data_IF_059797592025
#
_entry.id   IF_059797592025
#
_cell.length_a   1.000
_cell.length_b   1.000
_cell.length_c   1.000
_cell.angle_alpha   90.00
_cell.angle_beta   90.00
_cell.angle_gamma   90.00
#
_symmetry.space_group_name_H-M   'P 1'
#
loop_
_entity.id
_entity.type
_entity.pdbx_description
1 polymer ?
#
# COMPACT_ATOMS: atom_id res chain seq x y z
N UNK A 1 -18.85 -13.93 30.26
CA UNK A 1 -18.06 -15.10 30.99
C UNK A 1 -17.84 -16.11 29.36
N UNK A 2 -16.86 -16.37 28.70
CA UNK A 2 -16.98 -16.86 27.55
C UNK A 2 -16.88 -18.45 27.59
N UNK A 3 -17.31 -19.01 26.59
CA UNK A 3 -16.91 -20.31 26.21
C UNK A 3 -16.29 -20.18 24.66
N UNK A 4 -15.41 -20.61 24.67
CA UNK A 4 -14.69 -21.11 23.31
C UNK A 4 -15.60 -22.08 22.34
N UNK A 5 -15.82 -22.41 21.43
CA UNK A 5 -15.75 -23.85 20.26
C UNK A 5 -14.28 -23.92 19.51
N UNK A 6 -13.74 -24.25 20.31
CA UNK A 6 -12.72 -25.12 18.78
C UNK A 6 -13.93 -26.37 17.68
N UNK A 7 -13.32 -26.21 16.58
CA UNK A 7 -13.72 -27.27 15.60
C UNK A 7 -12.49 -27.42 14.93
N UNK A 8 -11.98 -28.54 15.15
CA UNK A 8 -10.99 -28.96 14.07
C UNK A 8 -11.31 -29.69 13.46
N UNK A 9 -10.70 -29.49 12.14
CA UNK A 9 -11.12 -30.71 11.01
C UNK A 9 -9.69 -30.60 9.94
N UNK A 10 -9.52 -32.12 10.39
CA UNK A 10 -8.12 -32.90 9.61
C UNK A 10 -9.02 -33.25 8.54
N UNK A 11 -7.87 -32.73 7.19
CA UNK A 11 -8.10 -33.41 5.99
C UNK A 11 -6.97 -33.78 5.52
N UNK A 12 -6.75 -34.93 5.54
CA UNK A 12 -5.01 -35.40 5.02
C UNK A 12 -5.11 -35.07 3.52
N UNK A 13 -4.53 -34.77 2.79
CA UNK A 13 -3.61 -34.39 1.33
C UNK A 13 -2.68 -34.65 1.05
N UNK A 14 -2.65 -36.28 0.24
CA UNK A 14 -1.27 -36.63 -0.29
C UNK A 14 -0.52 -35.45 -1.31
N UNK A 15 0.44 -35.57 -0.72
CA UNK A 15 1.86 -34.59 -1.53
C UNK A 15 2.32 -34.79 -2.59
N UNK A 16 1.79 -34.98 -4.25
CA UNK A 16 2.78 -34.83 -5.33
C UNK A 16 3.59 -33.44 -4.65
N UNK A 17 4.59 -33.97 -4.52
CA UNK A 17 5.90 -32.70 -4.52
C UNK A 17 6.55 -32.23 -6.05
N UNK A 18 5.63 -31.82 -6.97
CA UNK A 18 6.10 -30.65 -7.76
C UNK A 18 7.31 -30.04 -7.46
N UNK A 19 8.99 -30.18 -7.69
CA UNK A 19 10.05 -29.36 -7.05
C UNK A 19 9.48 -28.27 -8.08
N UNK A 20 9.80 -26.87 -7.45
CA UNK A 20 9.26 -25.21 -7.92
C UNK A 20 10.89 -25.19 -8.53
N UNK A 21 10.83 -24.60 -9.74
CA UNK A 21 11.62 -24.13 -10.26
C UNK A 21 12.57 -23.24 -9.77
N UNK A 22 14.16 -23.31 -9.84
CA UNK A 22 15.18 -22.44 -8.68
C UNK A 22 15.34 -20.99 -9.09
N UNK A 23 14.49 -20.30 -9.20
CA UNK A 23 13.99 -18.50 -9.55
C UNK A 23 15.64 -18.10 -9.20
N UNK A 24 16.75 -18.19 -9.77
CA UNK A 24 18.09 -17.16 -10.15
C UNK A 24 17.60 -15.98 -10.01
N UNK A 25 17.22 -15.04 -9.10
CA UNK A 25 17.46 -13.69 -9.05
C UNK A 25 18.83 -13.40 -9.79
N UNK A 26 19.55 -13.00 -10.81
CA UNK A 26 20.35 -12.54 -11.15
C UNK A 26 20.86 -11.23 -10.74
N UNK A 27 22.09 -11.02 -9.74
CA UNK A 27 22.46 -9.80 -9.06
C UNK A 27 22.86 -8.85 -9.38
N UNK A 28 23.16 -8.66 -10.83
CA UNK A 28 23.47 -7.64 -11.52
C UNK A 28 22.37 -7.15 -12.56
N UNK A 29 21.08 -6.33 -11.75
CA UNK A 29 19.87 -5.76 -12.66
C UNK A 29 20.42 -4.18 -12.65
N UNK A 30 21.11 -3.80 -14.44
CA UNK A 30 21.39 -2.36 -14.58
C UNK A 30 20.14 -1.98 -14.74
N UNK A 31 19.11 -1.71 -13.86
CA UNK A 31 17.81 -0.65 -14.20
C UNK A 31 18.02 0.52 -15.37
N UNK A 32 17.16 0.67 -15.96
CA UNK A 32 16.64 1.47 -17.13
C UNK A 32 16.58 2.37 -16.83
N UNK A 33 16.64 3.26 -16.17
CA UNK A 33 15.95 4.72 -15.56
C UNK A 33 15.72 5.36 -17.33
N UNK A 34 14.17 6.01 -17.00
CA UNK A 34 13.55 6.57 -18.39
C UNK A 34 14.25 8.18 -18.64
N UNK A 35 14.36 8.20 -19.93
CA UNK A 35 14.43 10.19 -20.30
C UNK A 35 14.30 10.98 -19.32
N UNK A 36 15.34 11.35 -18.51
CA UNK A 36 15.08 13.16 -17.69
C UNK A 36 14.00 13.54 -18.09
N UNK A 37 12.63 13.27 -18.07
CA UNK A 37 11.68 14.29 -18.38
C UNK A 37 11.88 15.84 -16.88
N UNK A 38 12.39 17.06 -17.50
CA UNK A 38 12.78 17.91 -16.66
C UNK A 38 11.85 18.04 -15.40
N UNK A 39 11.55 17.87 -14.35
CA UNK A 39 11.02 17.71 -12.80
C UNK A 39 10.15 18.95 -12.59
N UNK A 40 9.05 18.67 -13.09
CA UNK A 40 8.47 20.06 -12.15
C UNK A 40 8.46 20.20 -10.72
N UNK A 41 8.86 21.24 -10.13
CA UNK A 41 8.86 21.28 -8.27
C UNK A 41 7.69 21.60 -8.08
N UNK A 42 7.35 20.78 -7.19
CA UNK A 42 5.90 20.84 -6.38
C UNK A 42 5.00 22.08 -5.97
N UNK A 43 3.94 22.34 -6.36
CA UNK A 43 3.54 23.63 -6.06
C UNK A 43 3.20 23.80 -4.68
N UNK A 44 2.99 24.61 -3.84
CA UNK A 44 2.25 24.50 -2.46
C UNK A 44 0.69 24.73 -2.54
N UNK A 45 0.09 25.11 -3.70
CA UNK A 45 -1.56 25.19 -3.76
C UNK A 45 -2.24 24.09 -4.12
N UNK A 46 -1.45 23.07 -4.42
CA UNK A 46 -2.11 22.06 -4.71
C UNK A 46 -2.17 20.86 -3.68
N UNK A 47 -3.38 20.33 -3.54
CA UNK A 47 -3.59 19.00 -3.23
C UNK A 47 -2.64 17.73 -2.92
N UNK A 48 -1.79 16.92 -1.83
CA UNK A 48 -2.24 17.14 -0.62
C UNK A 48 -0.35 18.27 -0.42
N UNK A 49 -0.30 18.48 -1.05
CA UNK A 49 1.30 19.09 -0.34
C UNK A 49 1.11 19.52 0.81
N UNK A 50 2.68 19.83 1.34
CA UNK A 50 2.69 19.99 2.69
C UNK A 50 2.38 21.30 3.02
N UNK A 51 2.62 22.58 2.26
CA UNK A 51 2.13 24.20 1.76
C UNK A 51 0.99 23.85 1.66
N UNK A 52 -0.20 22.95 1.44
CA UNK A 52 -1.32 23.14 1.12
C UNK A 52 -2.53 23.72 2.35
N UNK A 53 -3.35 24.38 1.95
CA UNK A 53 -4.79 24.43 3.59
C UNK A 53 -5.78 23.80 2.66
N UNK A 54 -6.20 23.22 3.94
CA UNK A 54 -7.76 22.16 3.23
C UNK A 54 -8.25 23.48 3.51
N UNK A 55 -9.17 23.69 2.33
CA UNK A 55 -10.72 25.11 2.43
C UNK A 55 -11.78 24.78 3.91
N UNK A 56 -11.98 25.60 4.14
CA UNK A 56 -13.45 25.19 5.69
C UNK A 56 -14.52 25.19 4.82
N UNK A 57 -14.71 25.60 3.54
CA UNK A 57 -16.09 24.39 2.77
C UNK A 57 -15.76 23.94 1.11
N UNK A 58 -16.04 23.27 0.94
CA UNK A 58 -15.90 22.56 -0.05
C UNK A 58 -15.71 23.53 -1.72
N UNK A 59 -14.87 23.72 -2.28
CA UNK A 59 -14.44 24.18 -3.88
C UNK A 59 -15.36 23.77 -4.63
N UNK A 60 -15.96 24.65 -5.46
CA UNK A 60 -16.76 24.32 -6.71
C UNK A 60 -15.63 23.26 -7.66
N UNK A 61 -16.70 22.45 -8.29
CA UNK A 61 -15.65 21.29 -8.97
C UNK A 61 -15.08 21.69 -10.33
N UNK A 62 -15.35 23.39 -10.87
CA UNK A 62 -14.15 23.80 -11.65
C UNK A 62 -13.21 24.33 -11.10
N UNK A 63 -12.71 24.05 -10.01
CA UNK A 63 -11.53 23.66 -9.55
C UNK A 63 -10.69 22.47 -9.39
N UNK A 64 -11.41 21.12 -10.08
CA UNK A 64 -10.90 19.75 -9.73
C UNK A 64 -10.10 19.51 -10.15
N UNK A 65 -9.84 20.06 -11.38
CA UNK A 65 -8.30 19.66 -12.58
C UNK A 65 -6.80 20.55 -12.07
N UNK A 66 -7.43 21.37 -11.32
CA UNK A 66 -6.51 21.82 -10.55
C UNK A 66 -5.80 21.66 -8.41
N UNK A 67 -6.94 20.84 -8.25
CA UNK A 67 -6.95 20.37 -7.66
C UNK A 67 -5.90 19.41 -6.65
N UNK A 68 -5.78 17.57 -7.46
CA UNK A 68 -4.30 17.12 -7.29
C UNK A 68 -3.06 17.63 -7.71
N UNK A 69 -2.15 17.08 -7.21
CA UNK A 69 -0.68 17.64 -7.38
C UNK A 69 -0.64 16.74 -8.75
N UNK A 70 0.41 17.43 -9.71
CA UNK A 70 0.68 16.35 -10.42
C UNK A 70 1.85 15.16 -9.71
N UNK A 71 1.04 13.65 -10.96
CA UNK A 71 1.89 12.32 -9.79
C UNK A 71 3.93 12.55 -10.10
N UNK A 72 4.23 13.09 -11.06
CA UNK A 72 5.72 13.59 -10.98
C UNK A 72 6.07 14.18 -9.75
N UNK A 73 5.55 14.57 -8.79
CA UNK A 73 5.77 15.07 -7.18
C UNK A 73 5.34 14.15 -5.61
N UNK A 74 4.79 12.90 -6.56
CA UNK A 74 4.53 11.78 -5.54
C UNK A 74 5.50 10.69 -5.36
N UNK A 75 6.93 11.12 -4.86
CA UNK A 75 7.86 10.15 -4.84
C UNK A 75 8.66 10.68 -3.51
N UNK A 76 9.42 9.43 -3.20
CA UNK A 76 9.37 9.41 -1.53
C UNK A 76 8.63 9.42 -0.34
N UNK A 77 9.11 9.58 1.16
CA UNK A 77 7.43 8.98 1.71
C UNK A 77 6.14 9.98 1.14
N UNK A 78 5.58 9.00 1.64
CA UNK A 78 4.06 9.65 1.09
C UNK A 78 3.35 9.43 2.34
N UNK A 79 3.33 8.81 3.72
CA UNK A 79 2.62 8.83 4.61
C UNK A 79 2.56 7.54 5.13
N UNK A 80 1.83 7.28 5.90
CA UNK A 80 1.19 5.73 6.52
C UNK A 80 0.37 4.95 5.54
N UNK A 81 0.37 3.46 6.02
CA UNK A 81 -0.53 3.02 5.83
C UNK A 81 -1.30 2.32 7.14
N UNK A 82 -2.55 2.27 7.51
CA UNK A 82 -3.00 2.28 8.47
C UNK A 82 -4.53 1.63 8.46
N UNK A 83 -4.63 0.25 9.54
CA UNK A 83 -5.11 -0.75 9.85
C UNK A 83 -6.65 -0.01 10.27
N UNK A 84 -8.23 -0.32 9.56
CA UNK A 84 -9.68 -0.55 10.01
C UNK A 84 -10.40 -1.22 10.40
N UNK A 85 -9.57 -2.59 10.38
CA UNK A 85 -10.51 -3.53 11.07
C UNK A 85 -11.04 -3.29 12.51
N UNK A 86 -10.03 -2.50 13.14
CA UNK A 86 -10.44 -2.14 14.61
C UNK A 86 -11.46 -1.32 14.81
N UNK A 87 -11.99 -0.82 13.54
CA UNK A 87 -13.65 0.16 13.39
C UNK A 87 -13.40 1.74 14.39
N UNK A 88 -12.34 1.82 13.96
CA UNK A 88 -11.96 3.25 14.96
C UNK A 88 -12.64 4.32 14.88
N UNK A 89 -12.87 5.13 15.46
CA UNK A 89 -14.10 6.02 16.19
C UNK A 89 -13.32 7.03 15.12
N UNK A 90 -14.00 8.13 15.11
CA UNK A 90 -13.85 9.56 13.77
C UNK A 90 -13.14 10.40 14.89
N UNK A 91 -13.16 10.57 15.57
CA UNK A 91 -12.08 11.24 16.93
C UNK A 91 -10.78 10.74 16.83
N UNK A 92 -10.77 9.14 16.87
CA UNK A 92 -9.30 8.92 16.80
C UNK A 92 -8.82 8.98 15.87
N UNK A 93 -9.69 8.98 14.21
CA UNK A 93 -9.02 8.63 13.45
C UNK A 93 -8.70 10.24 12.91
N UNK A 94 -9.17 11.77 13.52
CA UNK A 94 -9.16 12.51 13.38
C UNK A 94 -7.45 12.79 13.71
N UNK A 95 -7.27 12.25 15.23
CA UNK A 95 -6.31 12.59 15.77
C UNK A 95 -4.75 11.69 15.52
N UNK A 96 -5.34 10.68 15.01
CA UNK A 96 -3.88 9.89 14.14
C UNK A 96 -3.51 10.35 12.72
N UNK A 97 -4.52 10.78 12.20
CA UNK A 97 -4.12 11.47 10.97
C UNK A 97 -3.91 12.41 11.02
N UNK A 98 -3.74 14.11 12.15
CA UNK A 98 -3.35 14.90 12.61
C UNK A 98 -1.76 14.74 12.38
N UNK A 99 -1.11 13.70 13.53
CA UNK A 99 -0.40 13.29 13.86
C UNK A 99 0.84 12.61 12.46
N UNK A 100 -0.11 11.65 11.63
CA UNK A 100 0.14 11.38 10.36
C UNK A 100 0.82 13.10 9.43
N UNK A 101 -0.08 14.03 9.83
CA UNK A 101 -0.10 14.96 8.67
C UNK A 101 1.53 16.26 9.77
N UNK A 102 1.02 16.00 10.88
CA UNK A 102 1.83 16.83 11.08
C UNK A 102 2.85 16.74 12.05
N UNK A 103 3.31 16.03 12.38
CA UNK A 103 4.46 15.44 13.06
C UNK A 103 5.28 14.41 11.93
N UNK A 104 5.26 14.10 10.77
CA UNK A 104 5.94 13.33 9.70
C UNK A 104 5.52 13.63 8.59
N UNK A 105 5.25 14.77 8.40
CA UNK A 105 5.23 15.42 7.46
C UNK A 105 3.91 14.47 5.70
N UNK A 106 2.97 13.85 6.30
CA UNK A 106 2.65 12.64 5.92
C UNK A 106 1.58 13.30 4.43
N UNK A 107 1.48 12.80 3.13
CA UNK A 107 0.79 13.26 2.39
C UNK A 107 -0.79 12.43 2.21
N UNK A 108 -0.67 11.57 2.31
CA UNK A 108 -1.44 10.52 2.00
C UNK A 108 -1.43 9.65 3.30
N UNK A 109 -2.88 8.49 3.67
CA UNK A 109 -3.07 7.29 4.24
C UNK A 109 -3.49 6.38 3.34
N UNK A 110 -3.30 5.27 3.42
CA UNK A 110 -3.58 3.99 2.42
C UNK A 110 -4.08 2.93 3.75
N UNK A 111 -5.52 2.89 3.37
CA UNK A 111 -6.00 2.16 4.10
C UNK A 111 -5.47 0.63 3.86
N UNK A 112 -5.94 -0.03 4.73
CA UNK A 112 -5.81 -1.22 5.24
C UNK A 112 -6.60 -2.48 6.12
N UNK A 113 -7.00 -3.65 5.34
CA UNK A 113 -8.46 -4.03 6.64
C UNK A 113 -9.74 -3.65 6.08
N UNK A 114 -10.91 -4.12 6.70
CA UNK A 114 -11.74 -3.76 6.43
C UNK A 114 -13.01 -3.18 7.71
N UNK A 115 -13.53 -2.18 7.95
CA UNK A 115 -14.59 -2.05 9.07
C UNK A 115 -15.75 -1.99 8.30
N UNK A 116 -16.91 -3.12 8.41
CA UNK A 116 -17.84 -3.13 7.94
C UNK A 116 -19.36 -2.29 8.86
N UNK A 117 -18.65 -1.48 9.22
CA UNK A 117 -19.70 -0.53 9.90
C UNK A 117 -20.15 0.44 9.36
N UNK A 118 -21.93 0.56 8.94
CA UNK A 118 -21.90 1.65 8.35
C UNK A 118 -21.44 3.59 8.18
N UNK A 119 -21.10 4.05 7.33
CA UNK A 119 -20.90 5.10 7.57
C UNK A 119 -19.26 5.18 8.09
N UNK A 120 -18.28 3.93 7.63
CA UNK A 120 -17.02 4.24 8.18
C UNK A 120 -15.89 4.98 7.35
N UNK A 121 -16.85 4.59 6.11
CA UNK A 121 -15.37 5.39 4.95
C UNK A 121 -15.87 6.99 4.93
N UNK A 122 -16.92 7.24 5.49
CA UNK A 122 -17.38 8.67 5.73
C UNK A 122 -16.52 9.00 6.77
N UNK A 123 -16.28 8.70 7.53
CA UNK A 123 -15.64 9.21 9.08
C UNK A 123 -14.18 9.06 8.75
N UNK A 124 -13.82 8.03 7.33
CA UNK A 124 -12.46 8.27 7.17
C UNK A 124 -12.47 9.24 6.38
N UNK A 125 -12.72 10.05 5.33
CA UNK A 125 -13.06 10.98 4.82
C UNK A 125 -12.89 12.48 5.21
N UNK A 126 -13.95 12.63 6.21
CA UNK A 126 -14.24 13.77 7.33
C UNK A 126 -12.73 13.92 8.19
N UNK A 127 -12.24 12.55 9.20
CA UNK A 127 -10.89 12.60 9.27
C UNK A 127 -10.10 12.92 8.03
N UNK A 128 -9.49 12.81 7.31
CA UNK A 128 -8.80 13.25 5.67
C UNK A 128 -8.80 14.33 5.88
N UNK A 129 -10.34 14.82 5.50
CA UNK A 129 -10.68 16.13 5.24
C UNK A 129 -9.85 17.20 5.95
N UNK A 130 -10.30 16.80 7.39
CA UNK A 130 -10.18 17.76 8.97
C UNK A 130 -8.29 17.81 8.93
N UNK A 131 -7.99 16.85 8.41
CA UNK A 131 -6.31 16.75 8.23
C UNK A 131 -5.32 16.92 7.83
N UNK A 132 -5.81 16.94 6.27
CA UNK A 132 -5.25 18.14 4.75
C UNK A 132 -4.59 16.36 4.28
N UNK A 133 -4.88 15.46 4.45
CA UNK A 133 -4.58 14.08 3.52
C UNK A 133 -5.65 13.34 2.59
N UNK A 134 -4.39 13.01 1.66
CA UNK A 134 -5.29 12.14 0.56
C UNK A 134 -5.46 10.90 1.06
N UNK A 135 -6.20 10.40 0.47
CA UNK A 135 -6.79 8.53 1.11
C UNK A 135 -6.37 8.04 -0.23
N UNK A 136 -5.64 6.65 0.08
CA UNK A 136 -5.57 5.46 -0.85
C UNK A 136 -6.77 4.12 -0.30
N UNK A 137 -7.56 4.76 -0.95
CA UNK A 137 -9.09 3.58 -0.27
C UNK A 137 -8.82 2.00 -0.64
N UNK A 138 -9.63 1.48 0.11
CA UNK A 138 -9.27 -0.32 -0.31
C UNK A 138 -10.58 -1.15 -0.24
N UNK A 139 -10.89 -1.69 -1.40
CA UNK A 139 -11.54 -2.99 -1.46
C UNK A 139 -11.13 -3.91 -0.47
N UNK A 140 -11.51 -4.42 0.40
CA UNK A 140 -10.68 -5.39 1.24
C UNK A 140 -11.48 -6.53 0.76
N UNK A 141 -10.18 -7.51 0.53
CA UNK A 141 -11.06 -9.13 -0.16
C UNK A 141 -11.52 -9.80 0.99
N UNK A 142 -10.15 -9.80 2.19
CA UNK A 142 -9.97 -11.00 3.28
C UNK A 142 -9.48 -12.11 2.39
N UNK A 143 -9.72 -13.00 3.27
CA UNK A 143 -9.08 -14.31 3.56
C UNK A 143 -9.40 -15.93 3.21
N UNK A 144 -10.80 -15.54 3.68
CA UNK A 144 -11.45 -16.94 3.38
C UNK A 144 -11.79 -17.62 2.13
N UNK A 145 -11.15 -16.49 1.02
CA UNK A 145 -11.81 -16.76 -0.27
C UNK A 145 -13.50 -16.83 -0.73
N UNK A 146 -14.37 -15.75 0.23
CA UNK A 146 -15.55 -15.55 0.79
C UNK A 146 -15.72 -14.26 -0.32
N UNK A 147 -17.09 -14.17 -0.44
CA UNK A 147 -17.89 -13.18 -1.45
C UNK A 147 -18.10 -11.88 -0.71
N UNK A 148 -17.44 -11.62 0.60
CA UNK A 148 -17.89 -10.44 1.50
C UNK A 148 -17.37 -9.15 0.81
N UNK A 149 -15.88 -9.31 -0.50
CA UNK A 149 -15.22 -8.03 -0.80
C UNK A 149 -16.86 -7.21 -1.68
N UNK A 150 -17.94 -7.97 -2.42
CA UNK A 150 -18.84 -7.80 -2.97
C UNK A 150 -19.72 -6.40 -2.35
N UNK A 151 -19.83 -6.77 -1.12
CA UNK A 151 -20.78 -6.11 -0.07
C UNK A 151 -19.59 -4.99 0.18
N UNK A 152 -18.44 -5.59 0.40
CA UNK A 152 -17.36 -3.85 0.85
C UNK A 152 -17.21 -3.03 -0.16
N UNK A 153 -17.30 -3.87 -1.59
CA UNK A 153 -16.64 -2.54 -2.87
C UNK A 153 -18.31 -2.09 -2.82
N UNK A 154 -19.74 -2.58 -2.83
CA UNK A 154 -20.63 -1.60 -3.27
C UNK A 154 -20.96 -0.51 -2.14
N UNK A 155 -20.71 -0.79 -1.11
CA UNK A 155 -21.08 0.01 0.21
C UNK A 155 -20.01 1.00 0.32
N UNK A 156 -18.23 0.90 -0.74
CA UNK A 156 -17.74 2.10 -0.29
C UNK A 156 -17.59 2.98 -1.64
N UNK A 157 -18.15 2.11 -3.02
CA UNK A 157 -18.11 3.25 -4.01
C UNK A 157 -19.36 3.63 -3.92
N UNK A 158 -20.63 3.42 -3.48
CA UNK A 158 -21.83 3.85 -2.44
C UNK A 158 -21.20 5.44 -2.17
N UNK A 159 -20.16 5.06 -0.83
CA UNK A 159 -19.81 6.34 -0.26
C UNK A 159 -19.43 7.30 -1.03
N UNK A 160 -18.06 6.97 -1.91
CA UNK A 160 -17.65 7.68 -2.71
C UNK A 160 -18.62 8.68 -3.74
N UNK A 161 -19.71 8.13 -3.89
CA UNK A 161 -20.66 9.03 -4.50
C UNK A 161 -21.43 9.89 -4.04
N UNK A 162 -21.95 9.56 -2.76
CA UNK A 162 -22.45 10.07 -2.04
C UNK A 162 -22.00 11.23 -0.48
N UNK A 163 -20.81 10.71 -0.51
CA UNK A 163 -19.94 11.79 0.15
C UNK A 163 -19.46 12.83 -0.54
N UNK A 164 -19.79 14.08 -0.79
CA UNK A 164 -19.24 15.27 -1.15
C UNK A 164 -18.19 15.53 -1.08
N UNK A 165 -17.35 15.44 0.19
CA UNK A 165 -16.05 15.19 0.09
C UNK A 165 -15.03 14.31 -0.81
N UNK A 166 -15.50 13.03 -0.65
CA UNK A 166 -14.82 11.73 -1.35
C UNK A 166 -13.93 11.82 -2.41
N UNK A 167 -14.64 12.07 -3.10
CA UNK A 167 -13.83 12.77 -4.73
C UNK A 167 -12.69 13.61 -4.69
N UNK A 168 -12.58 14.67 -3.38
CA UNK A 168 -11.54 15.92 -3.04
C UNK A 168 -10.67 15.02 -2.48
N UNK A 169 -10.67 14.07 -1.46
CA UNK A 169 -10.00 13.39 -0.54
C UNK A 169 -9.54 11.90 -0.78
N UNK A 170 -10.19 11.45 -1.71
CA UNK A 170 -9.61 9.58 -2.60
C UNK A 170 -8.74 9.66 -3.91
N UNK A 171 -7.68 9.48 -3.46
CA UNK A 171 -6.46 9.90 -4.66
C UNK A 171 -6.46 8.54 -5.42
N UNK A 172 -7.00 7.59 -5.03
CA UNK A 172 -6.84 6.12 -5.98
C UNK A 172 -7.82 5.07 -5.50
N UNK A 173 -8.70 4.04 -5.40
CA UNK A 173 -9.30 3.11 -5.09
C UNK A 173 -8.39 2.03 -5.36
N UNK A 174 -7.78 1.37 -4.21
CA UNK A 174 -7.23 -0.71 -4.57
C UNK A 174 -8.37 -1.35 -4.61
N UNK A 175 -8.36 -1.65 -5.66
CA UNK A 175 -9.12 -3.08 -5.96
C UNK A 175 -8.58 -4.06 -5.55
N UNK A 176 -8.88 -4.38 -4.08
CA UNK A 176 -7.65 -5.52 -3.63
C UNK A 176 -6.51 -4.70 -3.17
N UNK A 177 -5.68 -6.22 -2.17
CA UNK A 177 -4.88 -6.21 -2.05
C UNK A 177 -3.92 -7.88 -2.07
N UNK A 178 -2.69 -7.64 -2.75
CA UNK A 178 -2.42 -8.88 -3.22
C UNK A 178 -3.80 -10.55 -3.66
N UNK A 179 -3.86 -9.87 -4.13
CA UNK A 179 -6.27 -11.02 -4.77
C UNK A 179 -5.10 -11.43 -5.67
N UNK A 180 -3.60 -11.71 -6.72
CA UNK A 180 -3.28 -12.75 -7.77
C UNK A 180 -2.69 -13.49 -6.53
N UNK A 181 -1.79 -13.34 -5.95
CA UNK A 181 -1.17 -14.01 -5.34
C UNK A 181 -2.03 -14.44 -4.13
N UNK A 182 -2.67 -14.09 -3.28
CA UNK A 182 -3.65 -14.91 -2.60
C UNK A 182 -4.65 -15.35 -3.44
N UNK A 183 -4.90 -15.49 -4.51
CA UNK A 183 -5.35 -16.12 -5.95
C UNK A 183 -7.32 -16.16 -5.41
N UNK A 184 -7.50 -15.22 -5.42
CA UNK A 184 -8.65 -14.22 -5.07
C UNK A 184 -9.88 -14.71 -5.85
N UNK A 185 -9.40 -13.88 -7.15
CA UNK A 185 -10.33 -13.85 -8.22
C UNK A 185 -8.86 -14.33 -9.41
N UNK A 186 -8.98 -15.08 -10.68
CA UNK A 186 -8.91 -15.26 -12.02
C UNK A 186 -8.34 -13.95 -12.48
N UNK A 187 -6.99 -13.73 -13.14
CA UNK A 187 -6.44 -12.04 -13.60
C UNK A 187 -7.58 -11.61 -14.75
N UNK A 188 -7.93 -12.40 -15.79
CA UNK A 188 -9.26 -11.42 -16.19
C UNK A 188 -10.27 -11.39 -15.46
N UNK A 189 -10.81 -11.91 -14.52
CA UNK A 189 -12.05 -11.14 -14.00
C UNK A 189 -11.51 -9.87 -13.08
N UNK A 190 -10.52 -10.11 -12.28
CA UNK A 190 -9.98 -8.75 -11.55
C UNK A 190 -9.49 -7.59 -12.31
N UNK A 191 -9.22 -7.97 -13.68
CA UNK A 191 -9.16 -6.77 -15.04
C UNK A 191 -10.71 -6.20 -15.26
N UNK A 192 -11.43 -7.59 -15.04
CA UNK A 192 -12.75 -6.86 -15.56
C UNK A 192 -13.26 -5.79 -14.19
N UNK A 193 -13.24 -6.30 -12.94
CA UNK A 193 -13.93 -5.91 -12.14
C UNK A 193 -12.97 -4.49 -11.49
N UNK A 194 -11.98 -4.05 -12.28
CA UNK A 194 -11.19 -2.52 -12.34
C UNK A 194 -11.90 -2.13 -13.11
N UNK A 195 -11.81 -2.49 -14.52
CA UNK A 195 -12.54 -1.57 -15.36
C UNK A 195 -14.10 -1.32 -14.83
N UNK A 196 -14.72 -2.41 -14.82
CA UNK A 196 -16.10 -1.80 -13.93
C UNK A 196 -15.78 -0.80 -13.02
N UNK A 197 -14.66 -0.92 -11.92
CA UNK A 197 -14.85 0.34 -10.89
C UNK A 197 -14.19 1.46 -11.83
N UNK A 198 -13.31 1.64 -12.51
CA UNK A 198 -13.07 2.40 -13.76
C UNK A 198 -14.03 3.13 -14.04
N UNK A 199 -15.55 2.41 -14.76
CA UNK A 199 -16.77 3.13 -15.66
C UNK A 199 -17.43 4.29 -14.47
N UNK A 200 -17.84 3.40 -13.11
CA UNK A 200 -18.15 3.95 -12.18
C UNK A 200 -18.16 5.01 -11.19
N UNK A 201 -16.78 4.96 -11.15
CA UNK A 201 -15.75 6.22 -10.81
C UNK A 201 -15.63 7.09 -11.72
N UNK A 202 -15.75 7.09 -13.05
CA UNK A 202 -15.55 8.39 -14.04
C UNK A 202 -15.81 9.52 -13.86
N UNK A 203 -16.97 9.68 -13.27
CA UNK A 203 -17.85 11.12 -13.01
C UNK A 203 -16.80 11.53 -12.08
N UNK A 204 -16.41 10.89 -10.66
CA UNK A 204 -15.84 11.67 -9.34
C UNK A 204 -14.28 11.68 -10.00
N UNK A 205 -13.63 11.17 -10.84
CA UNK A 205 -12.52 11.21 -11.50
C UNK A 205 -11.14 10.59 -10.57
N UNK A 206 -11.52 9.53 -9.91
CA UNK A 206 -10.63 8.22 -9.35
C UNK A 206 -10.09 7.36 -9.71
N UNK A 207 -9.18 7.60 -9.57
CA UNK A 207 -8.51 6.26 -10.44
C UNK A 207 -8.31 5.51 -9.70
N UNK A 208 -8.41 3.91 -10.49
CA UNK A 208 -8.14 2.52 -9.94
C UNK A 208 -7.10 2.25 -9.94
N UNK A 209 -6.40 1.19 -8.82
CA UNK A 209 -5.14 0.70 -9.18
C UNK A 209 -5.47 -1.01 -8.48
N UNK A 210 -4.81 -1.52 -8.45
CA UNK A 210 -4.35 -2.88 -7.68
C UNK A 210 -2.94 -2.98 -6.86
N UNK A 211 -3.51 -3.27 -5.98
CA UNK A 211 -2.29 -3.28 -4.65
C UNK A 211 -1.64 -4.71 -4.72
N UNK A 212 -0.22 -5.09 -5.56
CA UNK A 212 0.17 -6.44 -5.53
C UNK A 212 1.32 -6.73 -5.53
N UNK A 213 2.01 -7.83 -5.31
CA UNK A 213 3.83 -8.25 -5.66
C UNK A 213 4.03 -8.42 -6.95
N UNK A 214 5.35 -8.37 -7.25
CA UNK A 214 5.65 -8.57 -8.48
C UNK A 214 5.76 -10.40 -8.95
N UNK A 215 6.05 -11.25 -7.93
CA UNK A 215 5.66 -12.40 -7.99
C UNK A 215 3.85 -13.10 -7.79
N UNK A 216 3.05 -11.92 -7.31
CA UNK A 216 1.57 -12.17 -8.03
C UNK A 216 1.19 -12.42 -9.35
N UNK A 217 2.02 -11.52 -10.06
CA UNK A 217 2.11 -11.23 -11.08
C UNK A 217 2.84 -12.19 -11.89
N UNK A 218 3.93 -12.77 -11.78
CA UNK A 218 4.36 -13.89 -12.11
C UNK A 218 3.61 -15.04 -12.25
N UNK A 219 3.63 -15.86 -11.03
CA UNK A 219 2.68 -17.17 -10.83
C UNK A 219 1.65 -16.64 -11.89
N UNK A 220 1.05 -16.02 -12.13
CA UNK A 220 -0.10 -15.71 -13.56
C UNK A 220 0.40 -15.34 -14.42
N UNK A 221 1.18 -15.89 -14.80
CA UNK A 221 2.25 -15.81 -16.20
C UNK A 221 1.89 -14.49 -16.74
N UNK A 222 2.51 -13.46 -15.85
CA UNK A 222 2.61 -12.09 -16.03
C UNK A 222 1.10 -10.99 -16.07
N UNK A 223 0.13 -11.12 -15.48
CA UNK A 223 -1.22 -10.93 -15.71
C UNK A 223 -1.53 -9.68 -16.06
N UNK A 224 -0.75 -9.08 -17.62
CA UNK A 224 -0.26 -7.99 -18.05
C UNK A 224 -1.81 -7.20 -18.65
N UNK A 225 -2.82 -8.18 -18.53
CA UNK A 225 -4.79 -7.38 -18.41
C UNK A 225 -5.18 -6.87 -17.49
N UNK A 226 -4.29 -7.33 -15.94
CA UNK A 226 -4.69 -6.67 -14.71
C UNK A 226 -3.25 -5.11 -14.81
N UNK A 227 -2.12 -5.46 -15.22
CA UNK A 227 -1.18 -4.02 -15.53
C UNK A 227 -1.84 -2.96 -16.30
N UNK A 228 -2.54 -3.45 -17.16
CA UNK A 228 -3.22 -2.79 -18.46
C UNK A 228 -4.15 -1.92 -18.25
N UNK A 229 -5.03 -2.95 -17.24
CA UNK A 229 -6.32 -1.96 -17.12
C UNK A 229 -6.43 -1.40 -15.41
N UNK A 230 -5.24 -0.97 -14.59
CA UNK A 230 -5.27 0.08 -13.73
C UNK A 230 -4.60 1.43 -14.46
N UNK A 231 -5.10 2.44 -13.28
CA UNK A 231 -4.51 3.89 -13.85
C UNK A 231 -3.06 3.94 -13.42
N UNK A 232 -2.91 3.43 -12.36
CA UNK A 232 -1.27 3.18 -11.36
C UNK A 232 -1.34 2.11 -11.16
N UNK A 233 0.69 2.01 -10.46
CA UNK A 233 0.84 0.36 -9.92
C UNK A 233 0.95 0.67 -8.29
N UNK A 234 0.31 0.53 -7.78
CA UNK A 234 0.70 -0.34 -6.44
C UNK A 234 1.82 -1.16 -5.78
N UNK A 235 3.00 -1.50 -5.45
CA UNK A 235 3.61 -2.48 -5.13
C UNK A 235 4.04 -3.13 -4.50
N UNK A 236 4.21 -4.33 -4.13
CA UNK A 236 4.08 -4.61 -2.45
C UNK A 236 5.53 -5.82 -3.48
N UNK A 237 6.42 -5.34 -2.52
CA UNK A 237 8.43 -5.49 -2.70
C UNK A 237 8.47 -5.84 -1.35
N UNK A 238 8.91 -7.64 -1.31
CA UNK A 238 8.43 -8.23 -0.24
C UNK A 238 10.38 -8.67 0.03
N UNK A 239 11.47 -7.59 0.43
CA UNK A 239 12.43 -7.93 0.97
C UNK A 239 13.23 -9.45 1.65
N UNK A 240 12.48 -8.99 2.84
CA UNK A 240 12.46 -10.20 3.94
C UNK A 240 11.78 -11.25 4.17
N UNK A 241 11.71 -11.56 2.46
CA UNK A 241 11.12 -13.07 2.16
C UNK A 241 11.45 -13.27 0.99
N UNK A 242 12.52 -12.92 0.13
CA UNK A 242 13.69 -13.31 -0.71
C UNK A 242 14.34 -14.50 0.11
N UNK A 243 14.20 -15.17 -0.85
CA UNK A 243 15.39 -16.78 -0.08
C UNK A 243 16.94 -15.76 -0.03
N UNK A 244 17.19 -14.96 -0.33
CA UNK A 244 18.07 -14.25 -0.23
C UNK A 244 18.66 -12.97 0.66
N UNK A 245 17.20 -13.11 1.69
CA UNK A 245 17.06 -11.88 2.42
C UNK A 245 17.77 -12.38 3.74
N UNK A 246 18.48 -10.85 4.35
CA UNK A 246 19.56 -11.32 5.27
C UNK A 246 19.75 -9.91 6.74
N UNK A 247 19.80 -9.06 6.06
CA UNK A 247 19.92 -7.61 7.16
C UNK A 247 19.41 -6.77 6.15
N UNK A 248 18.56 -5.63 6.99
CA UNK A 248 18.06 -4.43 6.07
C UNK A 248 18.73 -3.36 5.12
N UNK A 249 20.31 -3.28 5.41
CA UNK A 249 21.33 -2.60 4.36
C UNK A 249 21.80 -3.59 2.93
N UNK A 250 21.01 -4.76 3.52
CA UNK A 250 21.06 -5.91 1.84
C UNK A 250 19.94 -5.50 1.23
N UNK A 251 18.66 -4.99 1.32
CA UNK A 251 17.45 -5.29 0.88
C UNK A 251 17.47 -5.05 -0.66
N UNK A 252 18.17 -3.85 -0.66
CA UNK A 252 18.03 -3.25 -2.23
C UNK A 252 18.35 -3.32 -3.31
N UNK A 253 19.15 -4.50 -3.56
CA UNK A 253 18.94 -5.49 -4.45
C UNK A 253 17.69 -6.16 -4.95
N UNK A 254 17.14 -6.48 -4.09
CA UNK A 254 16.05 -7.38 -3.86
C UNK A 254 14.27 -6.66 -4.08
N UNK A 255 14.22 -5.23 -3.52
CA UNK A 255 13.66 -3.57 -4.03
C UNK A 255 13.66 -3.71 -5.43
N UNK A 256 15.10 -3.42 -6.06
CA UNK A 256 15.53 -3.26 -7.33
C UNK A 256 15.11 -4.37 -8.40
N UNK A 257 14.97 -5.81 -7.94
CA UNK A 257 14.63 -6.71 -8.61
C UNK A 257 12.70 -6.88 -9.13
N UNK A 258 12.30 -6.73 -8.18
CA UNK A 258 10.71 -6.49 -7.80
C UNK A 258 10.30 -5.36 -8.52
N UNK A 259 10.89 -4.14 -8.36
CA UNK A 259 10.73 -2.85 -8.83
C UNK A 259 10.95 -2.66 -10.75
N UNK A 260 12.48 -3.61 -10.67
CA UNK A 260 12.26 -3.80 -12.49
C UNK A 260 11.29 -4.70 -13.32
N UNK A 261 10.47 -5.55 -12.81
CA UNK A 261 9.41 -6.11 -12.86
C UNK A 261 8.23 -5.16 -13.22
N UNK A 262 8.23 -4.09 -12.80
CA UNK A 262 7.06 -3.06 -12.82
C UNK A 262 7.36 -2.07 -13.79
N UNK A 263 8.79 -1.90 -13.69
CA UNK A 263 9.44 -0.92 -15.33
C UNK A 263 8.98 -1.41 -16.52
N UNK A 264 9.46 -2.66 -16.54
CA UNK A 264 9.63 -3.43 -17.86
C UNK A 264 7.76 -3.46 -18.28
N UNK A 265 6.97 -4.27 -17.32
CA UNK A 265 5.53 -4.42 -17.71
C UNK A 265 5.03 -3.31 -17.42
N UNK A 266 5.40 -2.29 -16.75
CA UNK A 266 4.31 -1.62 -16.32
C UNK A 266 3.49 0.16 -17.28
N UNK A 267 3.84 -0.64 -18.87
CA UNK A 267 4.06 0.27 -19.66
C UNK A 267 3.94 1.74 -19.19
N UNK A 268 5.45 2.28 -18.40
CA UNK A 268 5.53 3.78 -18.12
C UNK A 268 4.83 4.29 -17.20
N UNK A 269 3.45 3.56 -16.57
CA UNK A 269 2.84 4.20 -15.13
C UNK A 269 3.35 4.76 -14.07
N UNK A 270 2.75 5.71 -13.60
CA UNK A 270 2.83 5.68 -12.43
C UNK A 270 2.87 5.00 -11.32
N UNK A 271 3.80 4.29 -10.94
CA UNK A 271 4.48 3.69 -9.58
C UNK A 271 4.19 3.95 -8.23
N UNK A 272 4.08 3.88 -7.27
CA UNK A 272 3.81 3.65 -5.63
C UNK A 272 4.32 2.29 -5.32
N UNK A 273 5.28 2.55 -4.17
CA UNK A 273 5.60 1.40 -3.56
C UNK A 273 4.66 1.74 -1.99
N UNK A 274 3.46 0.63 -2.04
CA UNK A 274 2.43 0.37 -1.44
C UNK A 274 2.46 0.36 -0.04
N UNK A 275 3.29 -0.19 0.24
CA UNK A 275 2.85 -1.03 1.80
C UNK A 275 4.09 -1.38 2.98
N UNK A 276 4.62 -1.88 3.73
CA UNK A 276 5.52 -2.72 4.67
C UNK A 276 4.85 -4.03 5.81
N UNK A 277 4.73 -5.08 6.12
CA UNK A 277 5.20 -6.36 5.65
C UNK A 277 4.74 -7.74 6.56
N UNK A 278 4.76 -9.09 6.01
CA UNK A 278 4.48 -10.36 6.74
C UNK A 278 3.94 -10.96 6.23
N UNK A 279 4.02 -12.13 5.79
CA UNK A 279 3.96 -13.71 6.14
C UNK A 279 4.75 -14.96 5.82
N UNK A 280 5.27 -15.91 6.27
CA UNK A 280 4.70 -17.62 5.74
C UNK A 280 4.58 -18.20 7.03
N UNK A 281 3.78 -19.22 6.76
CA UNK A 281 2.65 -19.77 5.58
C UNK A 281 1.54 -20.39 6.29
N UNK A 282 0.77 -20.47 5.36
CA UNK A 282 -0.94 -20.68 5.36
C UNK A 282 -1.67 -20.13 6.39
N UNK A 283 -3.16 -19.65 5.03
CA UNK A 283 -3.95 -18.58 6.57
C UNK A 283 -3.18 -17.20 6.68
N UNK A 284 -2.76 -16.36 5.71
CA UNK A 284 -3.09 -14.89 5.45
C UNK A 284 -2.81 -13.73 6.01
N UNK A 285 -2.68 -12.50 5.45
CA UNK A 285 -1.69 -11.26 6.27
C UNK A 285 -0.95 -10.58 5.41
N UNK A 286 -0.45 -10.31 4.00
CA UNK A 286 1.25 -10.26 3.39
C UNK A 286 1.43 -8.67 3.36
N UNK A 287 2.36 -8.34 3.42
CA UNK A 287 3.35 -6.74 2.93
C UNK A 287 4.69 -6.81 2.36
N UNK A 288 5.30 -5.98 1.82
CA UNK A 288 6.86 -5.06 1.81
C UNK A 288 7.33 -4.95 3.46
N UNK A 289 8.46 -3.91 4.22
CA UNK A 289 8.85 -3.79 5.45
C UNK A 289 10.59 -4.43 5.89
N UNK A 290 10.84 -4.24 7.24
CA UNK A 290 11.61 -4.60 7.95
C UNK A 290 11.23 -5.24 9.23
N UNK A 291 10.67 -6.26 9.99
CA UNK A 291 10.34 -6.40 11.36
C UNK A 291 10.79 -5.96 12.46
N UNK A 292 10.33 -5.50 13.45
CA UNK A 292 11.01 -5.60 14.85
C UNK A 292 11.45 -6.70 16.31
N UNK A 293 10.10 -7.77 15.51
CA UNK A 293 10.15 -8.86 16.18
C UNK A 293 9.25 -10.19 15.22
N UNK A 294 9.56 -11.21 15.29
CA UNK A 294 8.57 -12.17 14.64
C UNK A 294 7.79 -12.80 15.53
N UNK A 295 6.74 -13.75 14.94
CA UNK A 295 5.28 -14.15 15.22
C UNK A 295 5.51 -15.33 14.88
N UNK A 296 4.66 -16.57 15.41
CA UNK A 296 4.55 -17.91 15.10
C UNK A 296 3.99 -17.59 13.03
N UNK A 297 2.81 -16.81 12.94
CA UNK A 297 2.81 -17.12 11.44
C UNK A 297 3.88 -16.10 10.51
N UNK A 298 4.95 -15.16 11.74
CA UNK A 298 5.45 -14.10 10.70
C UNK A 298 7.02 -14.36 10.96
N UNK A 299 7.54 -15.34 9.66
CA UNK A 299 8.85 -15.78 10.37
C UNK A 299 9.02 -15.51 8.66
N UNK A 300 10.45 -15.28 8.52
CA UNK A 300 11.32 -14.98 7.37
C UNK A 300 11.50 -16.83 6.56
N UNK A 301 11.48 -15.90 4.92
CA UNK A 301 12.07 -17.32 4.50
C UNK A 301 13.56 -17.77 4.36
N UNK A 302 14.44 -17.22 4.88
CA UNK A 302 15.76 -17.43 5.10
C UNK A 302 16.31 -17.56 6.55
N UNK A 303 16.62 -18.24 7.34
CA UNK A 303 17.37 -17.90 8.71
C UNK A 303 17.86 -17.05 8.84
N UNK A 304 18.75 -16.43 7.61
CA UNK A 304 19.88 -15.17 8.49
C UNK A 304 18.56 -14.00 8.43
N UNK A 305 17.63 -14.16 8.37
CA UNK A 305 16.76 -12.44 7.90
C UNK A 305 16.99 -11.99 9.70
N UNK A 306 17.13 -11.10 10.11
CA UNK A 306 17.50 -10.50 11.87
C UNK A 306 16.28 -9.48 11.93
N UNK A 307 15.26 -10.11 12.28
CA UNK A 307 13.86 -8.78 13.15
C UNK A 307 14.27 -8.64 14.19
N UNK A 308 14.52 -7.10 13.93
CA UNK A 308 15.01 -6.41 14.87
C UNK A 308 14.76 -4.57 14.91
N UNK A 309 14.47 -3.93 16.30
CA UNK A 309 14.09 -3.04 15.96
C UNK A 309 15.19 -1.73 15.13
N UNK A 310 16.49 -2.29 15.17
CA UNK A 310 17.86 -1.50 14.69
C UNK A 310 17.30 -1.92 12.94
N UNK A 311 17.21 -3.11 12.41
CA UNK A 311 16.85 -3.47 10.70
C UNK A 311 15.77 -2.33 10.62
N UNK A 312 14.63 -2.74 11.72
CA UNK A 312 13.32 -1.96 10.96
C UNK A 312 13.84 -0.52 10.73
N UNK A 313 14.57 0.30 11.42
CA UNK A 313 14.95 1.55 11.24
C UNK A 313 15.86 1.60 10.14
N UNK A 314 16.88 0.74 9.96
CA UNK A 314 17.84 0.50 8.69
C UNK A 314 17.22 0.52 7.67
N UNK A 315 15.96 -0.02 7.34
CA UNK A 315 15.35 -0.47 6.11
C UNK A 315 14.47 1.19 5.85
N UNK A 316 13.88 1.49 6.33
CA UNK A 316 13.98 3.41 5.99
C UNK A 316 14.63 4.49 5.65
N UNK A 317 15.90 4.06 6.32
CA UNK A 317 17.35 4.50 6.25
C UNK A 317 17.57 4.42 4.75
N UNK A 318 17.66 3.20 4.53
CA UNK A 318 17.97 2.70 3.04
C UNK A 318 17.42 2.99 2.04
N UNK A 319 15.66 3.56 2.14
CA UNK A 319 14.84 4.07 1.01
C UNK A 319 15.08 5.68 0.89
N UNK A 320 15.07 6.12 2.40
CA UNK A 320 15.57 7.83 2.09
C UNK A 320 17.34 7.51 1.48
N UNK A 321 17.94 6.63 1.60
CA UNK A 321 19.36 7.31 1.04
C UNK A 321 19.18 6.90 -0.83
N UNK A 322 18.15 6.37 -0.50
CA UNK A 322 17.88 5.93 -2.46
C UNK A 322 16.51 6.53 -2.45
N UNK A 323 16.41 7.59 -2.38
CA UNK A 323 15.25 8.12 -2.70
C UNK A 323 15.55 8.85 -4.23
N UNK A 324 17.05 9.25 -4.43
CA UNK A 324 17.50 9.87 -6.09
C UNK A 324 17.03 8.98 -6.70
N UNK A 325 16.98 7.23 -6.89
CA UNK A 325 17.36 6.52 -7.86
C UNK A 325 15.49 6.32 -7.94
N UNK A 326 14.76 5.94 -6.73
CA UNK A 326 12.97 5.73 -6.60
C UNK A 326 12.57 7.27 -7.60
N UNK A 327 13.21 8.05 -7.17
CA UNK A 327 13.16 9.67 -8.33
C UNK A 327 13.31 9.63 -9.55
N UNK A 328 14.06 8.68 -10.07
CA UNK A 328 14.58 9.07 -11.24
C UNK A 328 13.67 7.70 -12.02
N UNK A 329 12.61 6.90 -11.45
CA UNK A 329 12.17 5.78 -12.14
C UNK A 329 10.84 6.48 -13.39
N UNK A 330 10.47 5.90 -14.31
CA UNK A 330 9.22 5.95 -15.33
C UNK A 330 8.28 6.29 -14.08
N UNK A 331 7.46 7.03 -15.02
CA UNK A 331 6.03 7.42 -14.37
C UNK A 331 5.69 8.53 -13.58
N UNK A 332 7.35 9.26 -13.13
CA UNK A 332 7.69 10.32 -12.28
C UNK A 332 7.97 10.02 -10.71
N UNK A 333 8.79 9.05 -11.00
CA UNK A 333 9.60 8.51 -9.64
C UNK A 333 8.10 8.27 -8.90
N UNK A 334 8.84 7.10 -7.50
CA UNK A 334 8.32 6.63 -7.00
C UNK A 334 8.15 7.11 -5.59
N UNK A 335 6.99 6.91 -4.89
CA UNK A 335 6.52 6.87 -3.39
C UNK A 335 6.63 6.04 -2.86
N UNK A 336 6.75 6.16 -1.30
CA UNK A 336 7.08 5.08 -0.14
C UNK A 336 5.84 5.40 0.86
N UNK A 337 5.43 4.45 1.25
CA UNK A 337 4.42 4.26 2.62
C UNK A 337 5.24 3.69 3.90
N UNK A 338 4.85 4.07 4.53
CA UNK A 338 5.20 3.27 6.49
C UNK A 338 3.85 2.95 6.54
N UNK A 339 3.94 1.65 5.92
CA UNK A 339 2.97 0.72 7.54
C UNK A 339 4.02 0.03 8.62
N UNK A 340 3.78 -0.11 9.64
CA UNK A 340 2.14 0.90 9.90
C UNK A 340 1.91 1.64 10.90
N UNK A 341 1.00 2.53 11.79
CA UNK A 341 1.06 3.80 12.02
C UNK A 341 1.91 3.10 13.22
N UNK A 342 1.14 2.08 13.99
CA UNK A 342 1.29 1.73 15.31
C UNK A 342 1.25 0.21 15.37
N UNK A 343 1.86 0.01 17.00
CA UNK A 343 1.88 -1.85 17.26
C UNK A 343 0.67 -2.77 17.62
N UNK A 344 -0.08 -1.55 17.92
CA UNK A 344 -1.71 -1.77 18.25
C UNK A 344 -2.65 -1.61 16.90
N UNK A 345 -2.20 -1.56 15.81
CA UNK A 345 -2.78 -1.93 14.96
C UNK A 345 -2.15 -2.88 14.12
N UNK A 346 -0.91 -3.13 14.24
CA UNK A 346 -0.43 -4.59 13.95
C UNK A 346 1.49 -4.72 14.50
N UNK A 347 0.86 -5.77 15.39
CA UNK A 347 2.44 -5.81 16.38
C UNK A 347 3.41 -6.11 15.51
N UNK A 348 4.50 -5.69 15.63
CA UNK A 348 6.15 -6.02 15.32
C UNK A 348 6.15 -4.79 14.47
N UNK A 349 5.98 -4.18 14.05
CA UNK A 349 6.16 -3.64 13.14
C UNK A 349 5.06 -1.65 13.01
N UNK A 350 4.74 -1.16 14.05
CA UNK A 350 4.53 -0.16 14.23
C UNK A 350 5.69 0.93 14.26
N UNK A 351 5.55 2.07 13.70
CA UNK A 351 6.46 3.41 13.57
C UNK A 351 6.46 3.61 15.16
N UNK A 352 4.72 3.91 15.65
CA UNK A 352 4.87 3.90 17.17
C UNK A 352 4.32 2.44 17.78
N UNK A 353 5.13 2.44 19.33
CA UNK A 353 4.99 1.12 20.02
C UNK A 353 3.48 1.21 20.77
N UNK A 354 3.56 0.21 21.49
CA UNK A 354 1.95 0.08 21.66
C UNK A 354 1.48 0.86 23.47
N UNK A 355 2.33 1.94 23.51
CA UNK A 355 2.46 2.67 24.32
C UNK A 355 2.28 4.37 23.94
N UNK A 356 2.53 3.88 22.16
CA UNK A 356 2.12 5.38 21.79
C UNK A 356 3.82 6.33 21.86
N UNK A 357 4.69 5.54 22.13
CA UNK A 357 6.27 6.08 21.88
C UNK A 357 6.63 5.45 20.49
N UNK A 358 7.35 6.41 19.98
CA UNK A 358 7.99 6.11 18.59
C UNK A 358 9.13 5.01 19.56
N UNK A 359 9.31 3.97 18.51
CA UNK A 359 10.17 3.01 18.38
C UNK A 359 11.94 3.43 18.46
N UNK A 360 12.04 4.47 17.30
CA UNK A 360 12.58 4.76 16.74
C UNK A 360 12.84 6.25 16.35
N UNK A 361 13.61 6.98 15.85
CA UNK A 361 13.57 8.32 15.60
C UNK A 361 13.09 8.19 13.54
N UNK A 362 11.66 8.68 14.10
CA UNK A 362 11.28 8.31 12.52
C UNK A 362 11.34 10.20 11.75
N UNK A 363 12.17 10.34 10.85
CA UNK A 363 11.71 11.21 10.75
C UNK A 363 11.63 11.66 8.81
N UNK A 364 11.01 10.80 8.14
CA UNK A 364 12.04 10.14 7.13
C UNK A 364 11.36 11.54 5.92
N UNK A 365 12.55 11.57 4.41
CA UNK A 365 12.38 11.95 3.20
C UNK A 365 11.10 12.34 2.60
N UNK A 366 10.33 13.48 2.82
CA UNK A 366 9.09 13.89 1.56
C UNK A 366 9.91 14.76 0.69
N UNK A 367 11.56 14.21 0.72
CA UNK A 367 11.79 14.78 -0.61
C UNK A 367 13.23 14.40 -0.86
N UNK A 368 13.73 14.62 -2.42
CA UNK A 368 14.95 14.33 -3.09
C UNK A 368 14.98 15.15 -3.98
#
# INVERSE_FOLDING_TARGET
MHRLFLVSCCLALLGLVVAAPKLTADTNVDVKFGPKKGAKKASADCFPALGFKMPSKLPPESRFSSWWCDPATEYAFMGFSYEVTACQSRKQLISEFKDARDHFNSRYIRLYGACDRNGFYDDIVDAAWEAGLGVHALIWFGFNLDDIWIGRRDVLLNALHTNPKAKWITRVLQFGSEPLFDNVLPHDQLAEQVLLAKQNLSSLHIPVTVSELAFGYQERGGAQDVLDAIDSINIHMLPFFSQQASTANNAWPLVLGDLQFFIDNGNGKKGYIAVTVLIKCISTLFFIRWPSVTSPSVQPNNPDAVADVQNEQDYFELLDSHCNDLKEVVGGGVGWFAHIYSENQEPGYGIYDKNGTLKFPFSPRTSC
#
